data_IF_933000757632
#
_entry.id   IF_933000757632
#
_cell.length_a   1.000
_cell.length_b   1.000
_cell.length_c   1.000
_cell.angle_alpha   90.00
_cell.angle_beta   90.00
_cell.angle_gamma   90.00
#
_symmetry.space_group_name_H-M   'P 1'
#
loop_
_entity.id
_entity.type
_entity.pdbx_description
1 polymer ?
#
# COMPACT_ATOMS: atom_id res chain seq x y z
N UNK A 1 -35.15 -54.46 5.28
CA UNK A 1 -34.35 -54.46 4.46
C UNK A 1 -34.83 -53.33 3.65
N UNK A 2 -36.30 -53.05 3.60
CA UNK A 2 -36.84 -52.13 2.76
C UNK A 2 -36.99 -50.77 3.63
N UNK A 3 -37.23 -50.68 4.79
CA UNK A 3 -36.85 -49.10 5.50
C UNK A 3 -35.74 -48.54 5.35
N UNK A 4 -34.33 -49.04 5.51
CA UNK A 4 -33.26 -48.67 5.40
C UNK A 4 -33.14 -48.53 4.06
N UNK A 5 -33.63 -48.50 2.85
CA UNK A 5 -33.60 -48.02 1.31
C UNK A 5 -34.42 -46.81 1.11
N UNK A 6 -35.57 -46.92 1.85
CA UNK A 6 -36.28 -45.94 1.95
C UNK A 6 -35.62 -44.81 2.25
N UNK A 7 -35.51 -44.69 3.54
CA UNK A 7 -34.67 -43.50 4.36
C UNK A 7 -33.47 -43.57 3.82
N UNK A 8 -32.93 -43.89 2.56
CA UNK A 8 -31.76 -43.81 2.44
C UNK A 8 -32.33 -42.69 1.06
N UNK A 9 -32.95 -43.38 0.44
CA UNK A 9 -33.59 -42.49 -0.71
C UNK A 9 -34.14 -40.92 -0.67
N UNK A 10 -34.78 -40.88 0.58
CA UNK A 10 -35.41 -39.83 0.92
C UNK A 10 -34.11 -38.60 1.56
N UNK A 11 -32.75 -39.37 1.94
CA UNK A 11 -32.01 -38.61 2.50
C UNK A 11 -31.04 -37.88 1.14
N UNK A 12 -30.96 -38.59 0.25
CA UNK A 12 -30.24 -38.53 -1.17
C UNK A 12 -31.27 -37.34 -1.68
N UNK A 13 -32.97 -37.42 -1.58
CA UNK A 13 -33.35 -36.84 -2.66
C UNK A 13 -33.76 -35.15 -1.65
N UNK A 14 -33.45 -35.25 -0.26
CA UNK A 14 -33.09 -34.35 0.60
C UNK A 14 -31.87 -33.39 0.11
N UNK A 15 -30.81 -34.10 0.24
CA UNK A 15 -29.41 -33.51 -0.34
C UNK A 15 -29.10 -32.74 -1.79
N UNK A 16 -29.96 -33.77 -2.74
CA UNK A 16 -30.00 -32.98 -4.28
C UNK A 16 -30.90 -32.16 -4.05
N UNK A 17 -31.91 -32.10 -3.48
CA UNK A 17 -32.81 -30.55 -2.95
C UNK A 17 -31.95 -29.54 -2.66
N UNK A 18 -31.03 -29.90 -1.49
CA UNK A 18 -29.80 -29.29 -0.39
C UNK A 18 -29.24 -28.01 -1.97
N UNK A 19 -28.54 -29.12 -2.85
CA UNK A 19 -27.56 -28.67 -3.71
C UNK A 19 -28.03 -27.44 -4.95
N UNK A 20 -29.56 -28.72 -5.10
CA UNK A 20 -30.27 -27.54 -6.71
C UNK A 20 -30.92 -26.02 -5.77
N UNK A 21 -31.36 -26.06 -4.09
CA UNK A 21 -31.26 -24.71 -3.58
C UNK A 21 -29.96 -23.69 -3.46
N UNK A 22 -28.56 -24.39 -3.94
CA UNK A 22 -27.57 -24.09 -3.77
C UNK A 22 -26.61 -23.21 -4.89
N UNK A 23 -27.74 -23.15 -5.76
CA UNK A 23 -27.51 -22.55 -7.32
C UNK A 23 -28.16 -21.23 -8.10
N UNK A 24 -28.71 -21.10 -6.51
CA UNK A 24 -29.69 -19.66 -7.41
C UNK A 24 -29.54 -18.61 -5.76
N UNK A 25 -28.22 -18.03 -5.74
CA UNK A 25 -28.24 -16.96 -5.02
C UNK A 25 -27.21 -16.41 -5.91
N UNK A 26 -27.52 -16.26 -7.04
CA UNK A 26 -26.88 -14.59 -8.03
C UNK A 26 -27.54 -13.66 -7.02
N UNK A 27 -26.58 -13.23 -6.43
CA UNK A 27 -26.88 -11.69 -5.37
C UNK A 27 -26.81 -11.10 -6.63
N UNK A 28 -28.40 -10.88 -6.88
CA UNK A 28 -28.34 -9.33 -7.62
C UNK A 28 -28.84 -8.28 -6.97
N UNK A 29 -27.67 -7.50 -6.42
CA UNK A 29 -27.85 -6.54 -5.96
C UNK A 29 -29.43 -5.54 -6.29
N UNK A 30 -30.38 -5.47 -5.79
CA UNK A 30 -31.37 -4.61 -6.02
C UNK A 30 -30.81 -3.08 -6.08
N UNK A 31 -31.47 -2.70 -6.92
CA UNK A 31 -30.91 -1.39 -7.38
C UNK A 31 -31.26 -0.47 -6.41
N UNK A 32 -30.43 0.59 -5.98
CA UNK A 32 -31.36 2.10 -5.21
C UNK A 32 -32.49 2.60 -5.84
N UNK A 33 -33.31 2.46 -4.95
CA UNK A 33 -34.66 3.07 -5.41
C UNK A 33 -34.20 4.60 -5.45
N UNK A 34 -34.81 4.90 -6.93
CA UNK A 34 -34.25 6.10 -7.45
C UNK A 34 -33.91 7.73 -7.19
N UNK A 35 -35.58 7.96 -6.02
CA UNK A 35 -35.31 9.08 -5.13
C UNK A 35 -36.83 8.69 -4.56
N UNK A 36 -37.11 9.44 -3.30
CA UNK A 36 -38.38 9.74 -2.73
C UNK A 36 -39.15 10.23 -3.21
N UNK A 37 -40.48 9.85 -3.22
CA UNK A 37 -41.40 10.67 -4.21
C UNK A 37 -41.72 12.05 -3.97
N UNK A 38 -41.59 13.01 -5.30
CA UNK A 38 -41.73 14.38 -4.76
C UNK A 38 -40.30 15.07 -4.66
N UNK A 39 -38.96 14.41 -4.70
CA UNK A 39 -37.78 14.57 -4.94
C UNK A 39 -37.14 14.76 -6.55
N UNK A 40 -35.77 15.76 -6.61
CA UNK A 40 -35.62 15.24 -7.94
C UNK A 40 -34.48 14.55 -7.91
N UNK A 41 -34.45 13.34 -8.81
CA UNK A 41 -33.87 12.21 -8.70
C UNK A 41 -32.16 12.61 -9.48
N UNK A 42 -31.79 14.00 -10.21
CA UNK A 42 -30.96 14.00 -10.85
C UNK A 42 -30.31 15.15 -10.81
N UNK A 43 -28.91 15.35 -10.53
CA UNK A 43 -28.11 16.55 -10.20
C UNK A 43 -27.29 16.65 -11.77
N UNK A 44 -27.80 17.20 -12.62
CA UNK A 44 -26.63 17.54 -13.81
C UNK A 44 -27.06 15.52 -14.44
N UNK A 45 -25.53 15.46 -15.15
CA UNK A 45 -25.65 13.92 -15.71
C UNK A 45 -25.73 13.03 -13.70
N UNK A 46 -25.65 13.33 -12.65
CA UNK A 46 -25.44 12.05 -11.72
C UNK A 46 -27.02 11.53 -11.24
N UNK A 47 -27.11 10.43 -10.70
CA UNK A 47 -28.21 10.16 -10.71
C UNK A 47 -28.28 9.78 -8.97
N UNK A 48 -29.15 10.53 -8.17
CA UNK A 48 -28.78 10.90 -6.47
C UNK A 48 -30.21 9.98 -6.17
N UNK A 49 -29.61 8.49 -5.81
CA UNK A 49 -30.54 7.43 -5.14
C UNK A 49 -30.83 7.32 -3.63
N UNK A 50 -31.86 6.90 -3.25
CA UNK A 50 -32.26 6.73 -1.88
C UNK A 50 -30.70 5.72 -1.00
N UNK A 51 -30.13 6.27 0.13
CA UNK A 51 -30.36 7.31 0.98
C UNK A 51 -30.39 8.89 0.87
N UNK A 52 -29.66 9.19 -0.73
CA UNK A 52 -28.79 10.35 -0.74
C UNK A 52 -30.58 11.46 -1.06
N UNK A 53 -30.21 12.79 -1.01
CA UNK A 53 -31.20 13.59 -1.59
C UNK A 53 -30.76 14.99 -1.75
N UNK A 54 -31.56 16.03 -2.77
CA UNK A 54 -31.01 17.34 -3.25
C UNK A 54 -31.78 18.33 -2.27
N UNK A 55 -30.94 19.14 -1.98
CA UNK A 55 -31.26 19.90 -1.17
C UNK A 55 -31.33 19.83 0.33
N UNK A 56 -31.65 21.16 1.55
CA UNK A 56 -31.68 20.83 2.21
C UNK A 56 -32.26 19.94 3.07
N UNK A 57 -31.73 18.78 4.41
CA UNK A 57 -32.26 17.82 5.61
C UNK A 57 -34.06 17.93 5.40
N UNK A 58 -33.95 19.60 5.57
CA UNK A 58 -35.65 19.93 6.00
C UNK A 58 -36.55 19.57 5.12
N UNK A 59 -36.11 19.48 3.62
CA UNK A 59 -37.08 19.40 2.60
C UNK A 59 -37.17 17.85 2.80
N UNK A 60 -36.88 17.31 3.42
CA UNK A 60 -37.08 15.25 3.48
C UNK A 60 -36.89 14.42 2.32
N UNK A 61 -36.30 14.83 1.66
CA UNK A 61 -35.20 14.41 0.28
C UNK A 61 -34.44 13.77 0.46
N UNK A 62 -33.72 13.88 1.45
CA UNK A 62 -32.48 12.59 1.79
C UNK A 62 -32.68 11.93 3.25
N UNK A 63 -32.43 10.45 3.78
CA UNK A 63 -32.64 9.93 4.92
C UNK A 63 -31.79 11.08 5.50
N UNK A 64 -32.47 11.37 6.59
CA UNK A 64 -31.89 11.88 8.18
C UNK A 64 -31.55 10.39 9.06
N UNK A 65 -29.85 9.81 9.13
CA UNK A 65 -30.12 9.27 10.07
C UNK A 65 -30.29 9.12 11.49
N UNK A 66 -30.24 8.17 12.50
CA UNK A 66 -30.45 7.95 13.50
C UNK A 66 -29.62 9.32 14.59
N UNK A 67 -28.33 9.25 14.35
CA UNK A 67 -27.35 10.56 14.37
C UNK A 67 -27.09 12.18 14.09
N UNK A 68 -27.80 12.30 13.34
CA UNK A 68 -27.81 13.31 12.05
C UNK A 68 -27.01 13.35 10.78
N UNK A 69 -27.12 11.80 10.75
CA UNK A 69 -25.63 11.81 9.21
C UNK A 69 -26.50 12.62 8.47
N UNK A 70 -25.98 13.29 7.35
CA UNK A 70 -26.54 13.80 6.51
C UNK A 70 -26.19 13.27 5.36
N UNK A 71 -27.32 12.72 4.16
CA UNK A 71 -26.90 11.82 3.24
C UNK A 71 -27.43 13.24 1.72
N UNK A 72 -26.87 14.15 2.32
CA UNK A 72 -27.72 15.78 1.25
C UNK A 72 -26.66 15.80 0.34
N UNK A 73 -27.17 15.74 -0.88
CA UNK A 73 -26.10 16.41 -1.85
C UNK A 73 -26.84 17.77 -2.52
N UNK A 74 -25.54 18.79 -2.44
CA UNK A 74 -26.28 20.23 -3.10
C UNK A 74 -26.01 20.36 -4.38
N UNK A 75 -27.08 20.65 -5.45
CA UNK A 75 -26.58 20.41 -6.71
C UNK A 75 -26.39 21.94 -6.90
N UNK A 76 -25.22 22.22 -7.68
CA UNK A 76 -25.29 23.54 -7.58
C UNK A 76 -25.69 24.04 -9.11
N UNK A 77 -26.64 24.78 -9.55
CA UNK A 77 -27.28 24.73 -11.21
C UNK A 77 -26.59 26.08 -11.79
N UNK A 78 -25.03 26.87 -10.80
CA UNK A 78 -24.46 27.43 -11.65
C UNK A 78 -23.74 27.00 -12.95
N UNK A 79 -23.58 25.78 -12.52
CA UNK A 79 -22.45 25.21 -13.84
C UNK A 79 -23.71 25.19 -14.46
N UNK A 80 -23.24 24.35 -15.60
CA UNK A 80 -23.98 23.52 -17.17
C UNK A 80 -22.90 22.79 -17.45
N UNK A 81 -23.58 21.51 -17.64
CA UNK A 81 -24.77 20.94 -16.37
C UNK A 81 -24.35 21.39 -15.12
N UNK A 82 -25.37 21.39 -13.97
CA UNK A 82 -25.31 21.61 -12.80
C UNK A 82 -24.68 20.50 -12.21
N UNK A 83 -24.03 20.62 -10.78
CA UNK A 83 -22.70 19.57 -10.84
C UNK A 83 -23.10 19.48 -9.10
N UNK A 84 -23.15 18.29 -8.67
CA UNK A 84 -23.38 17.83 -7.51
C UNK A 84 -22.37 17.96 -6.54
N UNK A 85 -22.42 17.96 -5.50
CA UNK A 85 -21.77 18.80 -4.26
C UNK A 85 -22.07 17.83 -2.80
N UNK A 86 -20.79 17.14 -2.25
CA UNK A 86 -20.66 17.06 -0.60
C UNK A 86 -20.06 17.59 0.06
N UNK A 87 -20.80 17.82 1.37
CA UNK A 87 -20.12 19.06 2.47
C UNK A 87 -19.22 17.92 3.03
N UNK A 88 -18.00 18.87 3.12
CA UNK A 88 -16.76 17.65 3.83
C UNK A 88 -16.28 18.32 5.06
N UNK A 89 -16.74 18.81 6.00
CA UNK A 89 -16.08 19.59 7.30
C UNK A 89 -16.18 21.43 7.27
N UNK A 90 -15.95 21.54 8.35
CA UNK A 90 -15.65 22.92 8.36
C UNK A 90 -14.04 23.07 8.67
N UNK A 91 -13.17 24.54 8.26
CA UNK A 91 -12.19 25.02 8.54
C UNK A 91 -12.25 25.91 9.85
N UNK A 92 -12.11 25.50 11.18
CA UNK A 92 -12.28 25.98 12.24
C UNK A 92 -10.99 27.23 12.42
N UNK A 93 -10.28 26.87 12.24
CA UNK A 93 -9.15 28.66 11.90
C UNK A 93 -10.01 29.62 11.64
N UNK A 94 -10.63 29.10 10.50
CA UNK A 94 -11.43 30.63 9.95
C UNK A 94 -12.23 31.23 11.07
N UNK A 95 -12.68 30.90 11.93
CA UNK A 95 -13.82 30.92 13.30
C UNK A 95 -15.23 30.74 13.18
N UNK A 96 -16.02 31.36 13.73
CA UNK A 96 -17.66 30.43 13.43
C UNK A 96 -17.93 30.79 12.11
N UNK A 97 -17.52 31.70 11.37
CA UNK A 97 -17.98 32.63 9.94
C UNK A 97 -17.50 31.33 8.94
N UNK A 98 -16.99 30.42 8.97
CA UNK A 98 -16.25 29.69 8.00
C UNK A 98 -17.31 28.83 7.38
N UNK A 99 -17.35 29.10 5.78
CA UNK A 99 -18.37 27.99 5.42
C UNK A 99 -17.33 26.45 5.31
N UNK A 100 -18.62 25.59 4.97
CA UNK A 100 -18.67 24.21 5.19
C UNK A 100 -17.41 23.56 3.74
N UNK A 101 -16.40 23.42 3.31
CA UNK A 101 -15.46 22.84 2.45
C UNK A 101 -16.59 21.48 1.54
N UNK A 102 -16.93 21.83 0.27
CA UNK A 102 -17.97 21.31 -0.56
C UNK A 102 -17.01 20.68 -1.99
N UNK A 103 -17.38 19.47 -1.77
CA UNK A 103 -16.67 18.16 -2.95
C UNK A 103 -17.37 17.91 -4.28
N UNK A 104 -16.73 17.77 -4.95
CA UNK A 104 -17.79 17.43 -6.08
C UNK A 104 -17.89 15.88 -5.97
N UNK A 105 -19.24 15.33 -6.03
CA UNK A 105 -19.61 13.94 -6.49
C UNK A 105 -19.65 13.06 -7.95
N UNK A 106 -19.08 12.61 -8.02
CA UNK A 106 -18.43 11.80 -9.68
C UNK A 106 -19.48 10.80 -9.68
N UNK A 107 -19.52 9.85 -8.90
CA UNK A 107 -20.50 8.56 -9.03
C UNK A 107 -20.92 7.91 -7.59
N UNK A 108 -22.14 7.79 -7.04
CA UNK A 108 -22.81 7.20 -6.25
C UNK A 108 -23.21 5.56 -6.80
N UNK A 109 -22.71 4.59 -6.08
CA UNK A 109 -23.15 3.00 -6.37
C UNK A 109 -23.91 2.91 -4.68
N UNK A 110 -24.33 1.27 -4.63
CA UNK A 110 -24.67 0.71 -3.53
C UNK A 110 -23.61 0.76 -2.62
N UNK A 111 -22.94 1.08 -2.40
CA UNK A 111 -21.43 0.74 -1.30
C UNK A 111 -20.17 1.99 -1.61
N UNK A 112 -20.25 2.76 -2.75
CA UNK A 112 -19.02 3.14 -2.70
C UNK A 112 -19.93 5.22 -3.41
N UNK A 113 -19.44 5.79 -2.89
CA UNK A 113 -18.91 7.22 -3.59
C UNK A 113 -18.08 7.82 -4.20
N UNK A 114 -17.69 7.91 -5.02
CA UNK A 114 -16.75 8.85 -5.63
C UNK A 114 -16.85 10.18 -5.66
N UNK A 115 -16.01 11.02 -4.97
CA UNK A 115 -15.98 12.31 -5.28
C UNK A 115 -14.10 13.30 -5.38
N UNK A 116 -14.20 14.26 -5.65
CA UNK A 116 -13.22 14.57 -6.30
C UNK A 116 -11.95 15.06 -5.69
N UNK A 117 -10.92 14.90 -5.86
CA UNK A 117 -9.58 15.08 -4.96
C UNK A 117 -9.26 16.37 -4.09
N UNK A 118 -9.25 16.52 -3.25
CA UNK A 118 -8.18 17.53 -2.87
C UNK A 118 -6.65 17.43 -2.67
N UNK A 119 -5.72 17.62 -3.59
CA UNK A 119 -4.47 17.07 -3.11
C UNK A 119 -3.71 18.72 -2.48
N UNK A 120 -2.25 18.60 -1.93
CA UNK A 120 -1.46 19.24 -0.99
C UNK A 120 -0.56 19.48 -2.02
N UNK A 121 -0.30 20.54 -2.59
CA UNK A 121 1.31 20.85 -3.34
C UNK A 121 2.12 22.25 -2.74
N UNK A 122 3.08 21.82 -2.83
CA UNK A 122 4.35 22.70 -2.41
C UNK A 122 5.00 22.79 -3.83
N UNK A 123 5.50 23.88 -4.22
CA UNK A 123 6.20 23.97 -5.02
C UNK A 123 7.76 25.05 -4.85
N UNK A 124 8.65 25.03 -4.99
CA UNK A 124 9.65 25.58 -4.84
C UNK A 124 10.42 26.25 -6.61
N UNK A 125 10.84 27.75 -5.94
CA UNK A 125 11.38 28.01 -7.44
C UNK A 125 13.38 27.50 -7.58
N UNK A 126 13.83 26.64 -8.69
CA UNK A 126 14.79 26.30 -8.43
C UNK A 126 15.75 27.27 -8.58
N UNK A 127 16.93 26.64 -7.93
CA UNK A 127 18.50 27.46 -7.10
C UNK A 127 17.65 28.02 -6.27
N UNK A 128 16.83 29.44 -5.70
CA UNK A 128 16.63 30.03 -4.72
C UNK A 128 15.70 29.09 -3.88
N UNK A 129 15.11 28.36 -4.30
CA UNK A 129 14.62 27.22 -3.24
C UNK A 129 13.31 27.82 -2.36
N UNK A 130 12.64 29.18 -3.16
CA UNK A 130 11.67 29.92 -2.68
C UNK A 130 10.55 29.27 -2.78
N UNK A 131 9.68 29.55 -2.21
CA UNK A 131 8.14 28.50 -2.09
C UNK A 131 7.15 29.77 -3.22
N UNK A 132 6.67 28.85 -4.49
CA UNK A 132 6.34 29.42 -5.29
C UNK A 132 4.89 28.77 -5.76
N UNK A 133 4.35 27.89 -5.15
CA UNK A 133 2.76 28.14 -4.54
C UNK A 133 2.85 27.33 -3.14
N UNK A 134 1.81 27.91 -2.18
CA UNK A 134 1.80 27.04 -1.07
C UNK A 134 0.64 26.45 -0.76
N UNK A 135 -0.02 25.43 -1.23
CA UNK A 135 -1.37 24.33 -0.87
C UNK A 135 -0.91 23.25 -0.30
N UNK A 136 0.29 23.42 0.41
CA UNK A 136 1.00 22.08 0.91
C UNK A 136 -0.38 21.87 1.91
N UNK A 137 -1.07 21.91 2.04
CA UNK A 137 -1.69 21.54 3.50
C UNK A 137 -3.49 20.79 2.66
N UNK A 138 -3.87 19.38 2.12
CA UNK A 138 -5.20 19.02 2.25
C UNK A 138 -5.79 18.46 2.98
N UNK A 139 -6.89 18.52 3.22
CA UNK A 139 -7.63 18.09 4.29
C UNK A 139 -9.53 17.89 3.81
N UNK A 140 -9.95 16.58 4.50
CA UNK A 140 -11.43 16.33 4.52
C UNK A 140 -11.89 16.00 6.09
N UNK A 141 -13.17 16.09 6.12
CA UNK A 141 -13.34 15.46 7.54
C UNK A 141 -15.30 15.25 7.22
N UNK A 142 -15.48 14.25 7.28
CA UNK A 142 -17.17 13.60 7.23
C UNK A 142 -17.52 13.54 7.95
N UNK A 143 -17.43 14.24 9.45
CA UNK A 143 -18.16 14.08 10.52
C UNK A 143 -19.01 14.21 10.51
N UNK A 144 -20.51 13.63 11.41
CA UNK A 144 -22.10 14.02 10.96
C UNK A 144 -22.72 13.12 9.60
N UNK A 145 -21.50 12.57 8.64
CA UNK A 145 -22.08 11.94 7.71
C UNK A 145 -21.65 10.66 7.65
N UNK A 146 -22.26 9.40 7.02
CA UNK A 146 -22.08 7.32 6.67
C UNK A 146 -20.87 7.46 6.20
N UNK A 147 -19.76 8.18 6.38
CA UNK A 147 -18.56 7.60 4.68
C UNK A 147 -17.67 7.71 5.81
N UNK A 148 -17.19 6.40 5.17
CA UNK A 148 -15.93 6.22 5.27
C UNK A 148 -14.71 6.12 4.31
N UNK A 149 -13.44 6.65 4.20
CA UNK A 149 -12.44 6.91 3.43
C UNK A 149 -12.33 4.99 2.88
N UNK A 150 -12.75 4.41 1.73
CA UNK A 150 -12.62 3.34 1.29
C UNK A 150 -11.17 3.04 1.07
N UNK A 151 -10.30 2.16 2.32
CA UNK A 151 -8.80 1.19 2.22
C UNK A 151 -8.34 0.68 1.37
N UNK A 152 -9.78 -0.21 0.98
CA UNK A 152 -9.29 -1.16 0.09
C UNK A 152 -9.05 -0.45 -1.21
N UNK A 153 -10.43 0.39 -1.44
CA UNK A 153 -9.90 1.17 -3.04
C UNK A 153 -8.78 2.72 -2.84
N UNK A 154 -8.42 3.02 -2.24
CA UNK A 154 -7.68 4.54 -2.08
C UNK A 154 -6.47 3.74 -1.39
N UNK A 155 -5.48 4.50 -1.86
CA UNK A 155 -3.69 4.61 -1.35
C UNK A 155 -3.89 6.51 -0.84
N UNK A 156 -2.64 6.07 -0.18
CA UNK A 156 -2.46 7.51 -0.01
C UNK A 156 -0.88 7.57 -0.62
N UNK A 157 -0.73 8.76 -1.77
CA UNK A 157 0.34 8.99 -2.80
C UNK A 157 0.96 10.18 -2.05
N UNK A 158 2.56 9.91 -2.13
CA UNK A 158 3.46 11.36 -2.28
C UNK A 158 4.08 11.68 -3.69
N UNK A 159 4.41 12.28 -4.41
CA UNK A 159 5.08 12.44 -5.61
C UNK A 159 6.08 13.62 -5.50
N UNK A 160 7.25 13.77 -5.86
CA UNK A 160 8.10 14.53 -5.70
C UNK A 160 9.38 14.30 -5.69
N UNK A 161 10.66 14.71 -5.92
CA UNK A 161 12.00 14.55 -5.45
C UNK A 161 12.01 15.38 -4.14
N UNK A 162 13.14 14.70 -3.33
CA UNK A 162 13.38 14.98 -2.06
C UNK A 162 11.44 15.31 -1.47
N UNK A 163 10.65 14.51 -1.44
CA UNK A 163 9.37 15.03 -1.03
C UNK A 163 9.13 14.29 0.19
N UNK A 164 8.49 14.83 1.25
CA UNK A 164 7.55 14.03 2.34
C UNK A 164 6.59 14.36 2.32
N UNK A 165 5.46 13.43 1.80
CA UNK A 165 4.22 13.23 2.01
C UNK A 165 3.41 12.97 3.19
N UNK A 166 2.89 13.11 3.92
CA UNK A 166 2.45 13.17 5.66
C UNK A 166 0.71 13.21 5.34
N UNK A 167 0.23 12.33 6.20
CA UNK A 167 -1.16 12.01 6.42
C UNK A 167 -1.07 12.12 7.79
N UNK A 168 -2.36 12.43 8.35
CA UNK A 168 -2.68 12.63 9.73
C UNK A 168 -4.25 12.34 10.07
N UNK A 169 -4.66 11.21 10.94
CA UNK A 169 -5.83 11.51 11.42
C UNK A 169 -6.13 11.59 12.75
N UNK A 170 -6.57 12.93 12.78
CA UNK A 170 -6.70 13.32 14.76
C UNK A 170 -7.59 12.45 15.62
N UNK A 171 -8.67 11.63 15.38
CA UNK A 171 -9.32 10.56 16.30
C UNK A 171 -8.76 9.07 16.34
N UNK A 172 -8.11 8.66 15.75
CA UNK A 172 -7.11 7.99 15.98
C UNK A 172 -5.69 7.81 16.73
N UNK A 173 -5.19 9.51 16.68
CA UNK A 173 -4.09 9.87 16.93
C UNK A 173 -2.73 9.03 15.85
N UNK A 174 -3.28 9.01 14.50
CA UNK A 174 -2.79 8.21 13.53
C UNK A 174 -2.14 8.73 12.19
N UNK A 175 -0.60 8.31 12.25
CA UNK A 175 0.21 9.29 10.55
C UNK A 175 1.03 8.38 10.21
N UNK A 176 1.06 8.60 8.77
CA UNK A 176 1.97 8.26 7.99
C UNK A 176 2.61 8.94 7.46
N UNK A 177 3.69 8.77 6.61
CA UNK A 177 4.48 9.19 6.32
C UNK A 177 4.97 8.35 4.62
N UNK A 178 4.89 8.85 3.86
CA UNK A 178 5.05 8.44 1.90
C UNK A 178 6.75 9.68 1.76
N UNK A 179 7.45 9.26 1.64
CA UNK A 179 8.63 9.55 1.16
C UNK A 179 9.30 9.36 -0.07
N UNK A 180 9.99 10.32 -0.98
CA UNK A 180 10.17 10.01 -2.34
C UNK A 180 11.90 10.72 -2.67
N UNK A 181 12.42 10.32 -3.10
CA UNK A 181 13.91 10.74 -3.43
C UNK A 181 14.27 10.45 -4.74
N UNK A 182 14.61 11.37 -5.81
CA UNK A 182 15.47 10.93 -6.94
C UNK A 182 16.54 12.18 -6.88
N UNK A 183 17.85 11.74 -7.57
CA UNK A 183 18.72 12.64 -7.94
C UNK A 183 18.81 13.01 -9.56
N UNK A 184 18.50 11.65 -10.36
CA UNK A 184 18.10 12.46 -11.88
C UNK A 184 16.93 11.72 -12.36
N UNK A 185 16.79 12.44 -13.90
CA UNK A 185 15.41 11.66 -14.17
C UNK A 185 15.37 10.48 -14.42
N UNK A 186 16.51 9.57 -14.51
CA UNK A 186 17.21 8.69 -15.13
C UNK A 186 16.69 7.08 -14.05
N UNK A 187 16.61 7.93 -12.90
CA UNK A 187 16.09 7.26 -11.82
C UNK A 187 14.35 6.82 -11.65
N UNK A 188 13.84 7.58 -12.51
CA UNK A 188 12.37 7.72 -12.43
C UNK A 188 11.85 6.63 -13.22
N UNK A 189 11.01 5.61 -12.66
CA UNK A 189 10.73 4.81 -13.43
C UNK A 189 9.27 4.97 -13.36
N UNK A 190 8.53 5.06 -15.21
CA UNK A 190 6.72 4.88 -15.27
C UNK A 190 6.39 4.12 -14.54
N UNK A 191 5.09 4.00 -13.66
CA UNK A 191 4.27 2.93 -13.40
C UNK A 191 4.82 2.92 -11.97
N UNK A 192 6.16 2.93 -11.53
CA UNK A 192 6.60 2.62 -10.30
C UNK A 192 6.18 3.75 -9.28
N UNK A 193 5.80 2.91 -8.11
CA UNK A 193 5.93 4.24 -6.82
C UNK A 193 5.85 3.63 -6.01
N UNK A 194 7.19 3.17 -5.42
CA UNK A 194 8.10 2.67 -3.89
C UNK A 194 8.89 3.81 -3.45
N UNK A 195 8.99 4.68 -3.68
CA UNK A 195 10.08 5.97 -3.12
C UNK A 195 10.74 6.43 -3.91
N UNK A 196 11.29 6.47 -5.41
CA UNK A 196 11.89 7.62 -6.45
C UNK A 196 11.03 7.84 -7.16
N UNK A 197 10.78 9.38 -6.90
CA UNK A 197 10.12 10.46 -7.68
C UNK A 197 8.18 10.11 -7.55
N UNK A 198 8.09 9.18 -7.02
CA UNK A 198 6.67 8.27 -6.29
C UNK A 198 6.70 7.62 -5.26
N UNK A 199 6.00 7.91 -4.29
CA UNK A 199 5.74 6.58 -3.35
C UNK A 199 4.35 6.37 -3.16
N UNK A 200 3.98 5.45 -2.35
CA UNK A 200 2.67 5.06 -1.76
C UNK A 200 2.53 4.15 -1.04
N UNK A 201 1.46 4.43 -0.09
CA UNK A 201 1.18 3.27 1.23
C UNK A 201 -0.91 3.08 1.10
N UNK A 202 -0.89 1.64 1.88
CA UNK A 202 -2.33 1.74 2.04
C UNK A 202 -3.13 2.61 3.50
N UNK A 203 -3.71 2.52 3.39
CA UNK A 203 -4.78 3.34 4.71
C UNK A 203 -5.14 2.32 5.73
N UNK A 204 -5.19 3.00 7.16
CA UNK A 204 -6.23 1.98 7.70
C UNK A 204 -7.08 2.10 7.61
N UNK A 205 -8.25 0.87 8.15
CA UNK A 205 -9.39 0.85 8.14
C UNK A 205 -10.26 2.32 8.78
N UNK A 206 -11.45 2.59 8.75
CA UNK A 206 -11.99 3.38 9.46
C UNK A 206 -12.00 5.28 9.67
N UNK A 207 -10.97 5.31 8.44
CA UNK A 207 -10.47 6.99 8.53
C UNK A 207 -12.01 7.83 8.13
N UNK A 208 -12.41 8.87 8.83
CA UNK A 208 -13.56 9.41 8.53
C UNK A 208 -13.13 11.04 8.19
N UNK A 209 -12.08 11.50 8.93
CA UNK A 209 -11.10 12.57 8.52
C UNK A 209 -9.89 12.17 8.55
N UNK A 210 -9.22 13.51 7.49
CA UNK A 210 -7.87 13.21 7.37
C UNK A 210 -7.14 14.25 7.40
N UNK A 211 -5.88 14.82 7.09
CA UNK A 211 -5.62 15.98 7.06
C UNK A 211 -3.98 15.20 5.75
N UNK A 212 -3.80 15.51 4.73
CA UNK A 212 -2.13 15.47 4.28
C UNK A 212 -1.38 17.21 3.89
N UNK A 213 -0.19 16.91 4.05
CA UNK A 213 0.64 17.38 4.02
C UNK A 213 1.98 17.02 2.88
N UNK A 214 2.53 17.95 2.23
CA UNK A 214 3.34 17.67 1.05
C UNK A 214 4.43 18.91 0.87
N UNK A 215 5.57 18.59 1.14
CA UNK A 215 6.76 19.45 1.76
C UNK A 215 8.25 18.63 0.71
N UNK A 216 8.87 19.86 0.49
CA UNK A 216 10.29 19.36 0.32
C UNK A 216 11.28 19.46 1.18
N UNK A 217 11.84 18.35 1.41
CA UNK A 217 12.67 17.90 2.46
C UNK A 217 14.21 18.96 2.26
N UNK A 218 14.67 19.08 1.09
CA UNK A 218 15.42 20.02 0.50
C UNK A 218 15.02 20.86 -0.27
N UNK A 219 15.01 22.16 -0.24
CA UNK A 219 14.60 22.76 -1.11
C UNK A 219 15.87 23.44 -2.03
N UNK A 220 17.33 23.19 -1.38
CA UNK A 220 18.49 23.05 -2.36
C UNK A 220 19.24 22.18 -3.45
N UNK A 221 18.12 21.68 -3.43
CA UNK A 221 18.58 19.98 -4.16
C UNK A 221 18.33 20.33 -5.84
N UNK A 222 19.54 20.39 -6.40
CA UNK A 222 19.57 20.04 -8.06
C UNK A 222 18.10 19.31 -8.54
N UNK A 223 17.79 18.61 -7.58
CA UNK A 223 16.47 17.68 -8.32
C UNK A 223 14.82 18.68 -8.78
N UNK A 224 15.01 20.06 -8.13
CA UNK A 224 14.30 21.09 -8.72
C UNK A 224 14.50 21.45 -9.50
N UNK A 225 15.38 21.12 -10.52
CA UNK A 225 15.61 21.73 -11.79
C UNK A 225 14.38 21.14 -12.88
N UNK A 226 13.83 19.76 -12.62
CA UNK A 226 12.57 19.18 -13.08
C UNK A 226 11.82 18.36 -12.09
N UNK A 227 11.66 18.40 -10.98
CA UNK A 227 10.74 17.94 -9.94
C UNK A 227 10.84 19.18 -9.13
N UNK A 228 10.08 20.62 -9.61
CA UNK A 228 9.99 21.75 -8.54
C UNK A 228 9.25 21.57 -7.43
N UNK A 229 8.18 20.25 -7.81
CA UNK A 229 6.88 20.51 -6.74
C UNK A 229 6.90 19.39 -6.10
N UNK A 230 6.73 19.03 -5.11
CA UNK A 230 6.15 18.02 -3.80
C UNK A 230 4.26 17.79 -3.86
N UNK A 231 3.87 16.55 -4.24
CA UNK A 231 2.39 16.41 -3.94
C UNK A 231 2.08 15.51 -2.87
N UNK A 232 1.32 15.52 -1.92
CA UNK A 232 -0.15 14.68 -1.39
C UNK A 232 -0.94 14.47 -1.54
N UNK A 233 -1.90 12.85 -1.92
CA UNK A 233 -3.06 13.03 -1.91
C UNK A 233 -3.34 11.68 -1.49
N UNK A 234 -4.76 11.24 -1.21
CA UNK A 234 -5.26 9.68 -1.14
C UNK A 234 -6.03 10.27 -2.47
N UNK A 235 -6.38 8.83 -3.60
CA UNK A 235 -6.50 8.67 -4.53
C UNK A 235 -6.88 6.96 -4.92
N UNK A 236 -7.86 6.38 -5.97
CA UNK A 236 -8.21 5.47 -6.09
C UNK A 236 -7.09 4.85 -6.77
N UNK A 237 -6.84 3.82 -6.58
CA UNK A 237 -5.29 3.02 -6.58
C UNK A 237 -5.37 2.57 -8.28
N UNK A 238 -6.82 2.02 -8.77
CA UNK A 238 -6.88 1.42 -9.64
C UNK A 238 -7.05 2.78 -11.02
N UNK A 239 -7.45 4.10 -10.88
CA UNK A 239 -6.95 5.31 -11.77
C UNK A 239 -6.14 6.35 -11.72
N UNK A 240 -5.14 5.62 -10.79
CA UNK A 240 -3.61 6.33 -10.61
C UNK A 240 -2.89 5.52 -11.56
N UNK A 241 -1.88 5.74 -12.49
CA UNK A 241 -0.95 5.59 -12.66
C UNK A 241 0.36 6.24 -12.78
N UNK A 242 1.58 6.33 -11.77
CA UNK A 242 2.68 7.08 -11.89
C UNK A 242 3.06 7.21 -13.48
N UNK A 243 3.55 8.73 -13.46
CA UNK A 243 4.48 8.49 -14.89
C UNK A 243 5.06 9.97 -14.42
N UNK A 244 7.06 9.95 -15.06
CA UNK A 244 7.16 10.79 -14.93
C UNK A 244 7.37 12.03 -15.33
N UNK A 245 5.94 12.49 -16.25
CA UNK A 245 5.89 13.72 -16.36
C UNK A 245 4.94 14.25 -15.68
N UNK A 246 4.84 13.57 -14.27
CA UNK A 246 3.91 14.29 -13.16
C UNK A 246 4.76 15.00 -12.50
N UNK A 247 5.94 15.32 -12.66
CA UNK A 247 6.55 15.41 -11.67
C UNK A 247 6.97 16.92 -12.54
N UNK A 248 6.94 17.07 -13.82
CA UNK A 248 7.39 18.61 -14.44
C UNK A 248 6.68 19.67 -14.44
N UNK A 249 7.17 20.75 -13.90
CA UNK A 249 6.21 21.84 -13.38
C UNK A 249 5.20 21.71 -12.27
N UNK A 250 4.01 22.40 -12.61
CA UNK A 250 2.71 22.03 -11.87
C UNK A 250 2.04 21.24 -12.69
N UNK A 251 2.39 20.72 -13.50
CA UNK A 251 1.50 19.87 -14.20
C UNK A 251 0.43 18.79 -13.39
N UNK A 252 0.89 18.47 -12.95
CA UNK A 252 0.21 17.53 -11.80
C UNK A 252 -1.12 18.24 -10.80
N UNK A 253 -1.02 19.32 -10.54
CA UNK A 253 -1.33 19.58 -9.66
C UNK A 253 -3.25 19.56 -10.02
N UNK A 254 -3.26 20.09 -11.35
CA UNK A 254 -4.76 19.77 -11.58
C UNK A 254 -5.13 18.40 -12.06
N UNK A 255 -4.11 17.47 -12.88
CA UNK A 255 -4.46 16.06 -12.58
C UNK A 255 -4.93 15.52 -11.74
N UNK A 256 -4.02 15.80 -10.32
CA UNK A 256 -4.46 15.18 -8.96
C UNK A 256 -6.07 15.34 -8.67
N UNK A 257 -6.81 16.36 -8.78
CA UNK A 257 -8.06 16.69 -8.56
C UNK A 257 -9.09 15.93 -9.17
N UNK A 258 -8.84 15.32 -10.12
CA UNK A 258 -9.31 14.47 -11.34
C UNK A 258 -9.28 12.89 -10.69
N UNK A 259 -8.12 12.56 -10.52
CA UNK A 259 -8.03 11.19 -9.20
C UNK A 259 -9.14 10.96 -8.42
N UNK A 260 -9.99 10.11 -8.52
CA UNK A 260 -11.02 10.25 -7.37
C UNK A 260 -10.60 9.85 -6.11
N UNK A 261 -11.38 10.21 -5.03
CA UNK A 261 -11.30 9.29 -3.71
C UNK A 261 -12.69 8.75 -3.49
N UNK A 262 -12.59 7.03 -3.42
CA UNK A 262 -13.57 6.66 -3.05
C UNK A 262 -14.21 6.34 -1.54
N UNK A 263 -15.77 6.80 -1.59
CA UNK A 263 -15.68 6.48 0.48
C UNK A 263 -16.81 5.54 0.21
N UNK A 264 -16.31 4.66 0.94
CA UNK A 264 -17.31 3.37 1.45
C UNK A 264 -18.42 4.14 2.07
N UNK A 265 -19.88 3.55 1.63
CA UNK A 265 -20.62 3.93 2.64
C UNK A 265 -21.60 2.75 2.72
N UNK A 266 -22.49 2.41 4.01
CA UNK A 266 -23.12 1.64 4.40
C UNK A 266 -24.26 1.98 5.04
N UNK A 267 -25.99 1.13 4.27
CA UNK A 267 -26.84 0.96 5.47
C UNK A 267 -25.95 -0.18 6.29
N UNK A 268 -26.31 -0.95 7.67
CA UNK A 268 -25.50 -1.26 8.66
C UNK A 268 -25.53 -2.55 8.44
N UNK A 269 -24.69 -3.28 7.70
CA UNK A 269 -25.32 -5.36 7.64
C UNK A 269 -23.96 -5.62 6.71
N UNK A 270 -23.41 -6.23 7.39
CA UNK A 270 -22.64 -7.40 6.86
C UNK A 270 -21.34 -6.93 5.68
N UNK A 271 -20.38 -7.89 6.17
CA UNK A 271 -18.90 -8.37 5.04
C UNK A 271 -18.83 -9.48 5.51
N UNK A 272 -18.37 -10.12 4.23
CA UNK A 272 -17.30 -11.36 4.61
C UNK A 272 -16.35 -11.63 3.32
N UNK A 273 -15.24 -11.77 3.59
CA UNK A 273 -14.11 -11.55 2.84
C UNK A 273 -13.76 -13.71 3.30
N UNK A 274 -13.07 -13.73 2.01
CA UNK A 274 -12.28 -15.34 2.35
C UNK A 274 -11.30 -15.30 0.73
N UNK A 275 -9.96 -16.08 0.71
CA UNK A 275 -9.03 -15.98 0.16
C UNK A 275 -8.97 -17.74 -0.41
N UNK A 276 -8.51 -18.58 -1.17
CA UNK A 276 -6.80 -19.14 -0.82
C UNK A 276 -6.83 -20.22 -2.06
N UNK A 277 -5.38 -20.85 -2.20
CA UNK A 277 -4.44 -21.09 -3.59
C UNK A 277 -4.95 -22.59 -3.76
N UNK A 278 -4.42 -23.45 -4.54
CA UNK A 278 -3.46 -23.93 -4.39
C UNK A 278 -2.41 -24.48 -5.58
N UNK A 279 -1.27 -25.13 -5.84
CA UNK A 279 -0.33 -25.79 -6.31
C UNK A 279 0.25 -27.31 -6.58
N UNK A 280 0.95 -27.96 -7.59
CA UNK A 280 1.47 -28.98 -8.04
C UNK A 280 2.70 -29.24 -8.57
N UNK A 281 3.85 -29.95 -7.85
CA UNK A 281 4.65 -30.74 -8.02
C UNK A 281 5.73 -30.71 -9.00
N UNK A 282 7.12 -30.63 -8.42
CA UNK A 282 8.32 -30.54 -9.35
C UNK A 282 9.74 -31.35 -8.86
N UNK A 283 9.36 -31.97 -8.01
CA UNK A 283 10.54 -32.66 -7.57
C UNK A 283 11.28 -33.63 -7.89
N UNK A 284 12.27 -33.32 -8.90
CA UNK A 284 13.44 -34.88 -9.39
C UNK A 284 14.60 -33.76 -9.35
N UNK A 285 15.50 -34.63 -8.87
CA UNK A 285 16.95 -34.50 -9.42
C UNK A 285 17.39 -34.98 -10.56
N UNK A 286 18.55 -34.52 -11.12
CA UNK A 286 19.39 -35.50 -12.31
C UNK A 286 20.02 -36.88 -11.69
N UNK A 287 19.61 -37.86 -12.60
CA UNK A 287 19.91 -39.28 -12.08
C UNK A 287 21.74 -39.37 -11.69
N UNK A 288 21.93 -39.71 -10.40
CA UNK A 288 23.17 -40.20 -10.00
C UNK A 288 23.77 -38.98 -8.90
N UNK A 289 23.07 -37.93 -8.97
CA UNK A 289 23.11 -36.90 -8.15
C UNK A 289 22.30 -36.65 -6.62
N UNK A 290 22.91 -35.66 -5.66
CA UNK A 290 22.39 -36.33 -4.31
C UNK A 290 20.95 -35.22 -4.68
N UNK A 291 19.39 -35.62 -4.07
CA UNK A 291 18.47 -35.82 -4.37
C UNK A 291 18.11 -34.37 -3.11
N UNK A 292 18.49 -34.28 -1.96
CA UNK A 292 19.06 -33.63 -0.61
C UNK A 292 19.80 -33.36 -0.09
N UNK A 293 19.27 -31.69 0.62
CA UNK A 293 20.49 -31.11 1.74
C UNK A 293 19.68 -31.20 3.20
N UNK A 294 20.06 -32.08 3.74
CA UNK A 294 19.33 -31.96 4.66
C UNK A 294 17.69 -32.09 4.61
N UNK A 295 16.52 -30.95 5.26
CA UNK A 295 15.85 -31.58 5.05
C UNK A 295 15.11 -30.72 3.44
N UNK A 296 15.96 -29.93 2.56
CA UNK A 296 15.55 -29.56 1.76
C UNK A 296 15.93 -30.86 -0.02
N UNK A 297 14.62 -30.79 -0.58
CA UNK A 297 14.91 -31.16 -2.02
C UNK A 297 15.94 -30.66 -2.96
N UNK A 298 16.21 -31.12 -4.18
CA UNK A 298 16.88 -30.68 -4.81
C UNK A 298 16.77 -30.89 -6.50
N UNK A 299 15.81 -30.44 -7.06
CA UNK A 299 15.57 -30.51 -8.28
C UNK A 299 16.30 -30.25 -9.32
N UNK A 300 16.69 -30.48 -10.59
CA UNK A 300 17.04 -30.58 -11.56
C UNK A 300 16.41 -29.17 -12.32
N UNK A 301 17.43 -28.07 -12.79
CA UNK A 301 18.47 -27.73 -12.99
C UNK A 301 19.52 -27.81 -11.87
N UNK A 302 19.10 -27.87 -10.72
CA UNK A 302 20.04 -27.53 -9.57
C UNK A 302 21.12 -28.63 -9.60
N UNK A 303 22.06 -28.71 -8.60
CA UNK A 303 22.91 -30.02 -8.16
C UNK A 303 24.11 -29.16 -7.28
N UNK A 304 24.16 -30.24 -6.34
CA UNK A 304 25.26 -30.15 -5.52
C UNK A 304 26.53 -29.80 -6.14
N UNK A 305 27.53 -29.23 -6.01
CA UNK A 305 28.96 -29.03 -6.30
C UNK A 305 29.62 -30.24 -5.80
N UNK A 306 30.11 -31.29 -6.73
CA UNK A 306 31.09 -32.78 -6.41
C UNK A 306 32.55 -32.21 -6.35
N UNK A 307 33.48 -32.94 -5.85
CA UNK A 307 34.56 -32.96 -6.41
C UNK A 307 34.87 -33.63 -7.20
N UNK A 308 34.15 -34.22 -8.18
CA UNK A 308 34.31 -35.01 -9.32
C UNK A 308 33.84 -34.04 -10.45
N UNK A 309 33.38 -32.96 -10.04
CA UNK A 309 33.36 -32.03 -11.38
C UNK A 309 31.58 -31.34 -10.82
N UNK A 310 31.03 -30.53 -12.14
CA UNK A 310 29.78 -29.90 -12.14
C UNK A 310 28.88 -30.36 -12.93
N UNK A 311 28.75 -32.25 -13.19
CA UNK A 311 28.18 -32.37 -13.73
C UNK A 311 26.49 -32.64 -12.83
N UNK A 312 26.19 -32.15 -11.77
CA UNK A 312 25.04 -32.79 -11.25
C UNK A 312 24.10 -30.91 -11.37
N UNK A 313 24.52 -29.89 -12.06
CA UNK A 313 23.47 -28.91 -12.18
C UNK A 313 23.93 -28.78 -13.76
N UNK A 314 22.98 -27.98 -14.15
CA UNK A 314 22.83 -27.66 -15.67
C UNK A 314 24.11 -27.03 -16.42
N UNK A 315 25.07 -27.82 -17.05
CA UNK A 315 26.31 -27.70 -17.62
C UNK A 315 25.75 -26.44 -18.95
N UNK A 316 26.71 -25.35 -18.71
CA UNK A 316 26.14 -24.48 -20.12
C UNK A 316 25.37 -23.10 -20.04
N UNK A 317 24.98 -22.71 -18.91
CA UNK A 317 24.03 -21.62 -18.68
C UNK A 317 24.95 -21.18 -17.72
N UNK A 318 26.09 -21.15 -17.59
CA UNK A 318 26.74 -19.86 -16.51
C UNK A 318 26.39 -19.89 -15.30
N UNK A 319 26.91 -19.31 -13.83
CA UNK A 319 27.78 -19.35 -12.53
C UNK A 319 25.83 -19.36 -12.18
N UNK A 320 25.06 -20.15 -11.39
CA UNK A 320 23.52 -19.54 -10.87
C UNK A 320 23.03 -21.20 -10.26
N UNK A 321 22.76 -21.81 -11.18
CA UNK A 321 22.07 -23.56 -10.61
C UNK A 321 23.08 -24.19 -9.00
N UNK A 322 24.18 -24.11 -9.18
CA UNK A 322 25.29 -24.52 -8.43
C UNK A 322 25.14 -24.59 -7.14
N UNK A 323 24.50 -25.04 -6.25
CA UNK A 323 24.50 -24.97 -4.76
C UNK A 323 25.71 -26.02 -3.84
N UNK A 324 25.88 -26.01 -2.72
CA UNK A 324 26.78 -26.19 -1.60
C UNK A 324 26.15 -26.95 -0.83
N UNK A 325 26.20 -27.91 -0.03
CA UNK A 325 25.78 -28.57 0.84
C UNK A 325 26.90 -28.59 2.38
N UNK A 326 26.55 -27.47 3.21
CA UNK A 326 27.63 -27.35 4.29
C UNK A 326 26.83 -28.28 5.66
N UNK A 327 27.43 -29.50 5.76
CA UNK A 327 27.29 -30.71 6.62
C UNK A 327 27.51 -30.44 8.18
N UNK A 328 28.43 -29.17 7.99
CA UNK A 328 28.81 -28.83 10.00
C UNK A 328 27.90 -28.81 10.73
N UNK A 329 26.81 -27.90 9.88
CA UNK A 329 25.45 -27.84 10.35
C UNK A 329 24.52 -29.23 10.94
N UNK A 330 24.00 -29.05 12.12
CA UNK A 330 22.77 -29.83 12.61
C UNK A 330 21.11 -29.41 12.09
N UNK A 331 20.24 -29.73 11.29
CA UNK A 331 20.50 -30.78 9.82
C UNK A 331 21.36 -29.97 8.80
N UNK A 332 22.15 -30.36 8.13
CA UNK A 332 23.03 -29.84 6.66
C UNK A 332 22.20 -28.80 5.98
N UNK A 333 22.81 -27.28 5.92
CA UNK A 333 22.38 -26.07 5.17
C UNK A 333 23.00 -26.26 3.86
N UNK A 334 21.80 -25.76 3.37
CA UNK A 334 21.94 -25.72 1.69
C UNK A 334 21.90 -24.11 1.07
N UNK A 335 23.45 -24.15 0.36
CA UNK A 335 23.73 -22.58 0.22
C UNK A 335 23.68 -22.95 -1.34
N UNK A 336 23.69 -21.20 -2.02
CA UNK A 336 23.80 -20.79 -3.10
C UNK A 336 25.29 -20.90 -3.86
N UNK A 337 25.66 -21.56 -5.03
CA UNK A 337 26.90 -21.53 -5.65
C UNK A 337 27.72 -22.19 -4.16
N UNK A 338 29.08 -21.71 -4.19
CA UNK A 338 29.82 -21.66 -3.10
C UNK A 338 30.12 -19.83 -2.19
N UNK A 339 28.89 -19.42 -2.23
CA UNK A 339 28.79 -18.00 -1.89
C UNK A 339 28.00 -18.51 0.07
N UNK A 340 27.86 -17.76 0.38
CA UNK A 340 27.15 -17.61 2.04
C UNK A 340 25.47 -17.40 1.85
N UNK A 341 25.02 -17.08 0.87
CA UNK A 341 23.43 -17.34 0.77
C UNK A 341 22.55 -18.69 1.64
N UNK A 342 22.38 -18.68 2.06
CA UNK A 342 21.66 -20.34 2.76
C UNK A 342 20.31 -20.29 1.88
N UNK A 343 19.98 -21.36 1.52
CA UNK A 343 18.69 -21.56 0.65
C UNK A 343 17.58 -22.23 1.85
N UNK A 344 16.47 -21.72 2.24
CA UNK A 344 15.56 -22.63 2.70
C UNK A 344 14.56 -23.15 1.84
N UNK A 345 13.93 -23.32 0.92
CA UNK A 345 13.43 -23.53 0.02
C UNK A 345 13.24 -23.43 -1.61
N UNK A 346 12.73 -24.76 -2.07
CA UNK A 346 13.70 -24.50 -3.33
C UNK A 346 12.15 -25.02 -3.76
N UNK A 347 11.65 -24.16 -5.22
CA UNK A 347 10.03 -24.63 -6.16
C UNK A 347 10.03 -24.71 -7.52
N UNK A 348 9.37 -24.93 -7.92
CA UNK A 348 9.20 -25.08 -9.61
C UNK A 348 9.75 -23.38 -10.12
N UNK A 349 9.43 -22.24 -9.60
CA UNK A 349 9.57 -21.45 -10.10
C UNK A 349 10.73 -20.61 -9.40
N UNK A 350 11.17 -20.85 -8.08
CA UNK A 350 11.45 -19.88 -6.86
C UNK A 350 11.94 -20.31 -6.04
N UNK A 351 13.04 -19.64 -5.49
CA UNK A 351 14.14 -20.49 -4.36
C UNK A 351 14.07 -18.97 -2.90
N UNK A 352 14.17 -19.76 -2.25
CA UNK A 352 13.35 -18.76 -0.92
C UNK A 352 15.00 -19.07 -0.08
N UNK A 353 15.51 -17.82 -0.08
CA UNK A 353 16.54 -17.62 0.71
C UNK A 353 16.77 -16.79 2.24
N UNK A 354 17.16 -16.69 2.96
CA UNK A 354 17.42 -15.91 4.20
C UNK A 354 18.63 -14.57 3.72
N UNK A 355 18.06 -13.66 4.20
CA UNK A 355 18.90 -12.57 4.32
C UNK A 355 19.10 -12.05 5.31
N UNK A 356 20.23 -11.11 5.23
CA UNK A 356 20.86 -10.16 6.31
C UNK A 356 19.88 -9.17 6.61
N UNK A 357 19.43 -8.53 7.78
CA UNK A 357 18.88 -7.67 7.86
C UNK A 357 19.86 -6.48 8.69
N UNK A 358 19.72 -4.93 8.29
CA UNK A 358 20.13 -4.12 8.63
C UNK A 358 18.90 -4.19 10.03
N UNK A 359 19.70 -3.79 11.39
CA UNK A 359 19.55 -3.19 12.62
C UNK A 359 20.37 -2.45 12.71
N UNK A 360 19.54 -0.90 13.82
CA UNK A 360 19.95 0.15 14.43
C UNK A 360 19.13 -0.29 16.26
N UNK A 361 19.40 -0.30 17.07
CA UNK A 361 18.71 -0.42 18.66
C UNK A 361 19.33 0.98 19.63
N UNK A 362 18.54 1.16 20.00
CA UNK A 362 18.52 2.61 21.16
C UNK A 362 18.07 2.06 22.44
N UNK A 363 19.52 2.60 23.10
CA UNK A 363 18.59 2.47 24.87
C UNK A 363 17.49 3.72 25.26
N UNK A 364 16.97 3.98 26.45
CA UNK A 364 15.99 4.66 26.71
C UNK A 364 16.31 5.92 26.83
N UNK A 365 17.62 6.67 26.83
CA UNK A 365 17.94 7.49 26.65
C UNK A 365 18.49 8.32 24.85
N UNK A 366 17.86 7.13 24.48
CA UNK A 366 18.60 7.61 22.91
C UNK A 366 19.78 7.29 22.33
N UNK A 367 20.67 6.56 22.92
CA UNK A 367 22.01 6.22 22.83
C UNK A 367 21.71 4.88 21.91
N UNK A 368 22.76 5.08 21.17
CA UNK A 368 23.22 3.17 20.14
C UNK A 368 23.20 2.82 20.95
N UNK A 369 22.91 1.47 21.25
CA UNK A 369 23.33 0.38 21.81
C UNK A 369 23.48 -1.06 20.78
N UNK A 370 22.91 -0.87 19.62
CA UNK A 370 23.68 -2.00 18.11
C UNK A 370 23.37 -1.33 17.20
N UNK A 371 24.65 -0.88 16.70
CA UNK A 371 24.72 -0.09 15.05
C UNK A 371 24.93 -1.19 14.44
N UNK A 372 23.88 -2.02 13.32
CA UNK A 372 24.27 -2.41 11.89
C UNK A 372 23.44 -1.85 10.68
N UNK A 373 23.55 -0.64 10.97
CA UNK A 373 22.75 0.35 9.74
C UNK A 373 22.51 -0.12 8.74
N UNK A 374 23.61 -0.67 7.93
CA UNK A 374 23.68 -1.62 6.60
C UNK A 374 23.77 -3.20 6.83
N UNK A 375 23.21 -3.43 5.84
CA UNK A 375 22.71 -5.06 5.44
C UNK A 375 22.89 -5.32 3.56
N UNK A 376 23.64 -6.31 3.04
CA UNK A 376 23.76 -6.21 1.80
C UNK A 376 22.85 -7.96 1.68
N UNK A 377 22.71 -8.35 0.20
CA UNK A 377 22.79 -9.24 -0.42
C UNK A 377 22.32 -9.25 -1.70
N UNK A 378 23.45 -9.75 -2.05
CA UNK A 378 23.78 -9.92 -3.51
C UNK A 378 23.76 -11.27 -4.47
N UNK A 379 22.98 -11.71 -5.05
CA UNK A 379 22.96 -12.60 -5.57
C UNK A 379 22.95 -12.48 -7.16
N UNK A 380 23.70 -10.95 -7.83
CA UNK A 380 23.95 -11.28 -9.20
C UNK A 380 24.84 -11.82 -9.85
N UNK A 381 25.59 -12.85 -8.83
CA UNK A 381 26.26 -13.92 -9.03
C UNK A 381 25.66 -15.34 -9.95
N UNK A 382 24.35 -14.83 -9.81
CA UNK A 382 23.33 -16.10 -10.31
C UNK A 382 22.15 -15.34 -11.25
N UNK A 383 21.44 -16.14 -11.78
CA UNK A 383 20.71 -15.86 -13.15
C UNK A 383 19.30 -15.39 -12.48
N UNK A 384 19.04 -15.46 -10.56
CA UNK A 384 18.06 -14.96 -10.44
C UNK A 384 17.47 -13.33 -9.75
N UNK A 385 16.40 -13.48 -9.83
CA UNK A 385 16.43 -11.35 -9.45
C UNK A 385 15.25 -11.59 -8.11
N UNK A 386 15.28 -10.87 -7.39
CA UNK A 386 14.09 -10.89 -6.11
C UNK A 386 13.06 -11.06 -6.76
N UNK A 387 12.16 -11.40 -6.00
CA UNK A 387 10.50 -11.36 -6.71
C UNK A 387 9.95 -10.57 -6.40
N UNK A 388 9.79 -9.33 -7.59
CA UNK A 388 9.03 -7.94 -7.01
C UNK A 388 7.24 -8.31 -6.76
N UNK A 389 6.86 -9.80 -7.28
CA UNK A 389 5.54 -9.77 -6.51
C UNK A 389 5.27 -10.44 -5.49
N UNK A 390 6.06 -11.09 -5.12
CA UNK A 390 6.39 -12.12 -3.66
C UNK A 390 6.91 -11.49 -2.73
N UNK A 391 7.64 -10.44 -2.85
CA UNK A 391 8.69 -9.65 -2.06
C UNK A 391 8.52 -8.55 -1.54
N UNK A 392 8.19 -8.13 -0.53
CA UNK A 392 7.98 -6.82 0.49
C UNK A 392 9.16 -6.15 0.89
N UNK A 393 9.51 -5.37 0.74
CA UNK A 393 10.66 -4.71 1.69
C UNK A 393 9.35 -4.19 3.05
N UNK A 394 10.22 -4.72 4.22
CA UNK A 394 9.84 -4.31 5.34
C UNK A 394 10.81 -3.53 6.29
N UNK A 395 10.55 -2.41 7.00
CA UNK A 395 11.59 -1.78 7.91
C UNK A 395 9.95 -1.78 9.49
N UNK A 396 10.91 -2.12 10.76
CA UNK A 396 10.24 -2.14 11.61
C UNK A 396 10.84 -1.70 12.64
N UNK A 397 10.14 -0.50 13.37
CA UNK A 397 10.21 0.63 14.60
C UNK A 397 9.76 1.33 14.69
N UNK A 398 9.99 2.83 15.56
CA UNK A 398 9.18 3.72 15.73
C UNK A 398 10.25 4.96 15.17
N UNK A 399 9.26 6.09 14.58
CA UNK A 399 10.50 7.11 13.93
C UNK A 399 11.84 6.68 13.16
N UNK A 400 11.65 5.75 12.13
CA UNK A 400 12.36 5.19 11.64
C UNK A 400 12.30 5.07 10.20
N UNK A 401 12.96 5.20 9.28
CA UNK A 401 13.46 5.24 8.21
C UNK A 401 14.32 4.34 7.68
N UNK A 402 13.75 3.52 6.45
CA UNK A 402 14.71 1.85 5.68
C UNK A 402 14.28 2.79 4.59
N UNK A 403 15.73 2.01 3.58
CA UNK A 403 15.64 2.13 1.90
C UNK A 403 16.27 1.07 1.37
N UNK A 404 15.89 1.18 0.29
CA UNK A 404 17.13 -0.03 -0.30
C UNK A 404 17.16 0.81 -1.75
N UNK A 405 18.93 0.27 -1.96
CA UNK A 405 19.49 1.24 -3.07
C UNK A 405 19.67 -0.04 -4.27
N UNK A 406 19.67 0.36 -5.13
CA UNK A 406 19.87 -0.42 -6.51
C UNK A 406 20.64 -0.18 -7.29
N UNK A 407 22.23 -0.29 -6.98
CA UNK A 407 23.13 0.32 -7.93
C UNK A 407 23.29 -1.03 -9.23
N UNK A 408 22.33 -2.41 -9.52
CA UNK A 408 21.97 -2.86 -10.41
C UNK A 408 21.03 -1.91 -11.51
N UNK A 409 20.12 -0.89 -10.81
CA UNK A 409 19.16 0.01 -11.56
C UNK A 409 19.06 1.13 -11.73
N UNK A 410 20.21 2.06 -12.14
CA UNK A 410 20.51 3.37 -12.35
C UNK A 410 20.04 4.25 -10.80
N UNK A 411 20.56 3.51 -9.84
CA UNK A 411 20.24 4.12 -8.37
C UNK A 411 18.94 4.48 -7.97
N UNK A 412 18.46 3.09 -8.34
CA UNK A 412 17.06 3.22 -7.79
C UNK A 412 16.88 3.21 -6.31
N UNK A 413 16.13 4.41 -5.99
CA UNK A 413 15.59 3.74 -4.10
C UNK A 413 14.25 3.70 -4.08
N UNK A 414 14.23 2.44 -3.39
CA UNK A 414 12.68 2.42 -2.89
C UNK A 414 13.00 2.59 -0.86
N UNK A 415 12.29 3.61 -0.62
CA UNK A 415 11.61 3.64 0.91
C UNK A 415 10.43 3.28 1.88
N UNK A 416 10.75 3.23 3.09
CA UNK A 416 9.80 2.80 3.94
C UNK A 416 10.45 3.71 5.25
N UNK A 417 9.09 4.80 5.52
CA UNK A 417 8.77 4.96 7.22
C UNK A 417 7.60 4.82 7.54
N UNK A 418 7.84 4.40 9.25
CA UNK A 418 7.48 4.07 10.38
C UNK A 418 7.67 5.21 11.80
N UNK A 419 6.39 5.89 11.74
CA UNK A 419 5.98 6.86 12.96
C UNK A 419 5.44 6.36 14.09
N UNK A 420 5.46 6.20 15.41
CA UNK A 420 4.86 6.10 16.19
C UNK A 420 4.87 6.97 17.16
N UNK A 421 3.17 7.53 18.16
CA UNK A 421 3.74 8.33 19.19
C UNK A 421 3.58 7.44 20.66
N UNK A 422 3.27 6.12 20.94
CA UNK A 422 3.07 5.17 21.74
C UNK A 422 3.15 3.76 21.54
N UNK A 423 3.95 3.14 22.43
CA UNK A 423 3.41 1.49 22.17
C UNK A 423 2.22 1.05 22.42
N UNK A 424 1.24 1.74 22.37
CA UNK A 424 -0.21 1.46 22.39
C UNK A 424 -0.88 1.88 21.07
N UNK A 425 0.01 2.82 20.14
CA UNK A 425 -0.52 3.33 19.03
C UNK A 425 0.28 2.25 17.99
N UNK A 426 1.02 0.98 17.96
CA UNK A 426 1.43 0.05 17.23
C UNK A 426 0.22 -0.34 16.94
N UNK A 427 -0.24 -0.66 15.82
CA UNK A 427 -1.08 -1.81 15.18
C UNK A 427 -0.46 -3.37 14.87
N UNK A 428 -1.18 -4.58 15.54
CA UNK A 428 -0.68 -6.08 15.69
C UNK A 428 -1.36 -6.27 14.52
N UNK A 429 -0.31 -6.88 13.66
CA UNK A 429 -0.48 -7.54 12.23
C UNK A 429 -1.21 -6.28 11.08
N UNK A 430 -0.65 -5.21 11.16
CA UNK A 430 -0.44 -3.90 10.32
C UNK A 430 0.79 -3.79 10.17
N UNK A 431 1.57 -3.32 8.91
CA UNK A 431 2.98 -2.70 8.42
C UNK A 431 2.49 -1.63 7.28
N UNK A 432 2.10 -0.49 8.15
CA UNK A 432 1.30 0.58 6.95
C UNK A 432 1.88 1.79 7.49
N UNK A 433 2.95 2.22 8.54
CA UNK A 433 3.65 3.34 8.62
C UNK A 433 3.45 3.68 9.64
N UNK A 434 2.99 2.71 11.40
CA UNK A 434 2.94 2.70 12.35
C UNK A 434 3.57 1.41 13.45
N UNK A 435 5.13 1.56 13.73
CA UNK A 435 5.72 0.65 14.04
C UNK A 435 6.37 -0.30 13.28
N UNK A 436 6.07 -0.32 12.04
CA UNK A 436 6.54 -1.29 11.03
C UNK A 436 6.26 -0.67 9.36
N UNK A 437 6.32 -0.36 8.56
CA UNK A 437 5.95 0.19 7.26
C UNK A 437 6.19 -1.29 6.43
N UNK A 438 5.91 -0.96 5.02
CA UNK A 438 6.12 -2.03 4.24
C UNK A 438 6.23 -0.91 2.27
N UNK A 439 7.20 -1.83 1.59
CA UNK A 439 7.29 -0.89 0.41
C UNK A 439 7.82 -1.96 -0.78
N UNK A 440 7.51 -1.87 -1.65
CA UNK A 440 7.43 -3.09 -3.19
C UNK A 440 8.88 -2.76 -3.58
N UNK A 441 9.41 -3.48 -3.90
CA UNK A 441 10.54 -3.89 -4.69
C UNK A 441 10.92 -3.80 -6.36
N UNK A 442 11.41 -3.01 -6.77
CA UNK A 442 11.42 -3.25 -8.16
C UNK A 442 11.63 -4.12 -8.75
N UNK A 443 11.08 -4.56 -10.43
CA UNK A 443 11.64 -5.78 -10.94
C UNK A 443 13.02 -5.80 -12.18
N UNK A 444 13.75 -6.96 -11.67
CA UNK A 444 14.74 -6.98 -12.27
C UNK A 444 16.12 -6.83 -11.47
N UNK A 445 15.80 -6.94 -10.03
CA UNK A 445 16.53 -6.65 -8.92
C UNK A 445 17.45 -7.58 -8.36
N UNK A 446 18.92 -7.87 -8.18
CA UNK A 446 20.06 -8.59 -8.13
C UNK A 446 20.66 -8.18 -6.76
N UNK A 447 20.68 -7.20 -6.70
CA UNK A 447 21.53 -6.72 -5.44
C UNK A 447 20.46 -5.59 -4.26
N UNK A 448 20.70 -6.11 -2.94
CA UNK A 448 19.89 -5.68 -2.53
C UNK A 448 20.28 -5.14 -0.62
N UNK A 449 21.33 -4.00 -1.53
CA UNK A 449 21.81 -3.27 -0.17
C UNK A 449 20.59 -2.17 0.46
N UNK A 450 20.53 -2.35 1.77
CA UNK A 450 19.40 -2.13 2.63
C UNK A 450 19.85 -1.62 3.85
N UNK A 451 19.33 0.21 4.28
CA UNK A 451 20.03 0.87 4.78
C UNK A 451 18.79 1.38 6.07
N UNK A 452 18.87 1.38 7.20
CA UNK A 452 17.97 1.80 8.46
C UNK A 452 18.35 3.56 9.43
N UNK A 453 18.05 4.21 9.15
CA UNK A 453 18.25 5.46 10.36
C UNK A 453 17.01 5.88 11.16
N UNK A 454 17.36 6.55 11.74
CA UNK A 454 16.45 7.91 12.42
C UNK A 454 16.08 8.97 12.50
N UNK A 455 14.76 9.23 12.08
CA UNK A 455 14.72 10.41 11.59
C UNK A 455 14.62 11.41 12.38
N UNK A 456 15.57 12.90 12.35
CA UNK A 456 16.51 13.93 12.80
C UNK A 456 14.99 15.13 12.06
N UNK A 457 13.40 15.65 12.97
CA UNK A 457 13.04 15.92 13.10
C UNK A 457 12.21 16.56 14.63
N UNK A 458 12.11 17.94 14.85
CA UNK A 458 12.58 18.38 16.36
C UNK A 458 10.97 18.07 17.00
N UNK A 459 11.15 18.10 18.26
CA UNK A 459 11.49 17.21 19.38
C UNK A 459 10.73 16.52 19.65
N UNK A 460 11.00 15.59 21.10
CA UNK A 460 11.76 14.45 21.31
C UNK A 460 11.71 13.22 21.45
N UNK A 461 12.29 12.03 20.96
CA UNK A 461 12.36 10.65 20.74
C UNK A 461 11.69 9.96 22.19
N UNK A 462 10.17 8.99 21.64
CA UNK A 462 9.93 7.78 22.66
C UNK A 462 10.96 6.80 21.64
N UNK A 463 12.08 6.11 22.71
CA UNK A 463 12.40 5.09 22.28
C UNK A 463 12.02 4.07 22.01
N UNK A 464 11.55 3.37 21.42
CA UNK A 464 11.71 1.64 21.32
C UNK A 464 12.64 0.94 21.65
N UNK A 465 12.66 0.15 22.74
CA UNK A 465 13.18 -0.83 23.22
C UNK A 465 13.44 -2.27 22.83
N UNK A 466 14.70 -2.64 21.82
CA UNK A 466 14.58 -3.92 21.26
C UNK A 466 14.41 -5.21 22.27
N UNK A 467 13.81 -5.50 22.63
CA UNK A 467 14.04 -6.94 23.38
C UNK A 467 14.19 -7.81 22.32
N UNK A 468 15.54 -8.41 22.11
CA UNK A 468 15.98 -8.93 21.53
C UNK A 468 14.99 -10.92 21.93
N UNK A 469 14.26 -10.84 20.78
CA UNK A 469 14.04 -12.72 20.96
C UNK A 469 14.92 -13.33 20.35
N UNK A 470 15.36 -13.94 21.39
CA UNK A 470 16.42 -15.13 21.30
C UNK A 470 15.98 -16.30 20.78
N UNK A 471 16.82 -16.95 20.04
CA UNK A 471 16.47 -18.40 19.38
C UNK A 471 15.61 -18.88 18.76
#
# INVERSE_FOLDING_TARGET
MEQRKLLMIIVLLKFLLFLQLSWLTSSASTPLPLAKPGCDAKCGNLTIPVPFGIGPNENGCSLTGPELFHYNITCDTTYNPPKPFLRVGRNTTAGPAARYRMVEVLSISDSEVRIKNWPATSCYQYKTGELTLDEGIGWMAFNGAPFTISYTRNKFFGLGCDTLAYFFEPDFNFNLSCISFCQRTTNIIDGSCSGSGCCQTPLPKGVRKFLVLANSMNTSSDSLSFAPCSYSFIGESEKYTFSASDLNGTSFHNKAKDIPVVLDWALFGLTLASSSSSDPSFFRAKAGCDAKCGNISIPYPFGIITPEGYGCSIDGAGIGYQLSCNTSFQPPKLFLGTGSIEITDISETELRITTVQAIICYNKFGNVTLDKSVAWSNISVSRFTFSYTKNVFFAIGCKTYAFIDGPDLQDYSSSCSSNCNSRESVMDGSCFGQGCCQSTIPKGLNSLPTYQFLFISIPPPIATQCNILGH
#
